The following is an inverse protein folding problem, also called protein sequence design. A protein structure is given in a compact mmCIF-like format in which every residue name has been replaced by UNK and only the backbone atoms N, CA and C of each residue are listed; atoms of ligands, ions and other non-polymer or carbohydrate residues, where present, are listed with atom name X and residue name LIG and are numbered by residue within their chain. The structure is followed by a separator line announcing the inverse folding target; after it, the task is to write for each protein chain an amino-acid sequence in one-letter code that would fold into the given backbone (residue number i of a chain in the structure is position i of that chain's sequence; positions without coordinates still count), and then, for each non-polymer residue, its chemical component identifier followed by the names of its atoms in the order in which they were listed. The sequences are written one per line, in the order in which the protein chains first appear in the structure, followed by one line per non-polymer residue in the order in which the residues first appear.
data_IF_304676973767
#
_entry.id   IF_304676973767
#
_cell.length_a   1.000
_cell.length_b   1.000
_cell.length_c   1.000
_cell.angle_alpha   90.00
_cell.angle_beta   90.00
_cell.angle_gamma   90.00
#
_symmetry.space_group_name_H-M   'P 1'
#
loop_
_entity.id
_entity.type
_entity.pdbx_description
1 polymer ?
#
# COMPACT_ATOMS: atom_id res chain seq x y z
N UNK A 1 -56.23 21.27 -26.86
CA UNK A 1 -56.72 20.99 -25.11
C UNK A 1 -55.22 19.85 -25.31
N UNK A 2 -53.94 20.43 -24.81
CA UNK A 2 -54.21 20.85 -22.96
C UNK A 2 -54.35 19.72 -22.23
N UNK A 3 -53.51 18.89 -22.14
CA UNK A 3 -52.85 18.08 -20.89
C UNK A 3 -51.86 19.00 -19.92
N UNK A 4 -52.17 19.53 -19.28
CA UNK A 4 -51.38 20.16 -17.96
C UNK A 4 -50.47 18.81 -17.40
N UNK A 5 -49.70 19.11 -16.88
CA UNK A 5 -48.63 20.52 -16.05
C UNK A 5 -48.52 20.74 -14.89
N UNK A 6 -47.70 20.34 -14.60
CA UNK A 6 -46.91 20.68 -13.15
C UNK A 6 -47.60 20.23 -11.64
N UNK A 7 -46.33 20.00 -10.70
CA UNK A 7 -45.59 20.67 -10.18
C UNK A 7 -44.34 19.87 -9.20
N UNK A 8 -43.52 19.86 -9.06
CA UNK A 8 -41.79 19.60 -8.65
C UNK A 8 -40.36 18.93 -9.18
N UNK A 9 -40.46 20.59 -10.03
CA UNK A 9 -38.88 20.40 -10.54
C UNK A 9 -38.32 21.69 -9.45
N UNK A 10 -37.63 20.82 -8.27
CA UNK A 10 -36.85 21.92 -7.47
C UNK A 10 -35.47 22.19 -8.02
N UNK A 11 -35.53 23.24 -9.35
CA UNK A 11 -34.06 23.69 -9.61
C UNK A 11 -33.14 23.86 -8.41
N UNK A 12 -32.44 22.60 -8.78
CA UNK A 12 -31.16 22.95 -7.99
C UNK A 12 -30.09 23.74 -8.92
N UNK A 13 -30.08 25.34 -8.51
CA UNK A 13 -28.75 26.17 -9.21
C UNK A 13 -27.72 25.16 -8.70
N UNK A 14 -27.24 25.01 -9.84
CA UNK A 14 -25.79 24.14 -9.95
C UNK A 14 -24.75 25.02 -9.72
N UNK A 15 -24.33 25.39 -8.52
CA UNK A 15 -23.17 26.24 -8.07
C UNK A 15 -22.03 25.44 -8.54
N UNK A 16 -20.98 25.61 -9.14
CA UNK A 16 -20.20 24.80 -9.36
C UNK A 16 -18.70 24.98 -8.03
N UNK A 17 -18.63 23.88 -7.77
CA UNK A 17 -17.98 23.45 -6.09
C UNK A 17 -17.10 22.50 -6.27
N UNK A 18 -15.81 22.83 -6.04
CA UNK A 18 -14.69 21.57 -6.56
C UNK A 18 -14.29 20.66 -5.13
N UNK A 19 -13.18 20.27 -5.65
CA UNK A 19 -13.27 18.57 -4.81
C UNK A 19 -11.47 18.48 -3.54
N UNK A 20 -11.95 17.49 -2.70
CA UNK A 20 -10.51 17.36 -1.78
C UNK A 20 -9.38 16.29 -2.08
N UNK A 21 -8.28 16.54 -2.20
CA UNK A 21 -7.27 16.03 -2.87
C UNK A 21 -6.43 15.01 -1.86
N UNK A 22 -6.04 14.19 -2.25
CA UNK A 22 -5.05 13.10 -0.88
C UNK A 22 -3.65 13.40 -1.10
N UNK A 23 -3.17 14.24 -2.32
CA UNK A 23 -1.68 14.81 -2.48
C UNK A 23 -1.68 15.94 -1.73
N UNK A 24 -2.67 16.71 -1.52
CA UNK A 24 -2.58 17.99 -0.77
C UNK A 24 -2.53 17.72 0.90
N UNK A 25 -3.39 16.58 1.14
CA UNK A 25 -3.59 16.10 2.64
C UNK A 25 -2.70 15.89 2.66
N UNK A 26 -1.65 15.10 2.28
CA UNK A 26 -0.42 14.03 2.56
C UNK A 26 0.64 15.74 2.23
N UNK A 27 0.72 16.53 1.23
CA UNK A 27 1.52 17.92 1.63
C UNK A 27 1.75 18.16 2.91
N UNK A 28 0.00 18.46 3.09
CA UNK A 28 0.38 19.29 4.84
C UNK A 28 0.86 18.67 5.80
N UNK A 29 0.16 17.21 5.76
CA UNK A 29 1.01 16.19 6.54
C UNK A 29 2.46 15.89 7.15
N UNK A 30 2.89 16.22 5.62
CA UNK A 30 4.68 16.56 5.68
C UNK A 30 4.65 18.04 5.83
N UNK A 31 4.26 18.64 5.64
CA UNK A 31 4.83 20.58 5.74
C UNK A 31 4.97 20.55 7.01
N UNK A 32 3.96 20.16 7.76
CA UNK A 32 3.73 20.14 9.38
C UNK A 32 4.45 19.58 10.10
N UNK A 33 5.20 18.21 9.62
CA UNK A 33 5.89 17.59 10.12
C UNK A 33 6.90 17.52 10.02
N UNK A 34 7.24 18.62 8.51
CA UNK A 34 8.55 19.10 8.32
C UNK A 34 9.47 20.44 9.42
N UNK A 35 8.01 21.91 9.51
CA UNK A 35 8.28 22.27 10.28
C UNK A 35 8.47 22.21 11.68
N UNK A 36 8.30 21.46 11.97
CA UNK A 36 8.24 21.16 13.33
C UNK A 36 9.80 20.01 13.80
N UNK A 37 10.19 19.27 12.75
CA UNK A 37 11.44 18.55 12.52
C UNK A 37 12.73 19.51 12.70
N UNK A 38 12.07 20.46 11.74
CA UNK A 38 13.40 21.74 11.43
C UNK A 38 13.37 22.87 11.87
N UNK A 39 12.45 23.02 12.97
CA UNK A 39 12.04 24.35 13.89
C UNK A 39 11.87 25.34 12.63
N UNK A 40 11.27 25.28 11.79
CA UNK A 40 10.47 26.34 11.26
C UNK A 40 9.27 26.53 10.25
N UNK A 41 8.78 27.72 9.97
CA UNK A 41 7.26 28.03 9.82
C UNK A 41 7.19 28.57 8.35
N UNK A 42 7.76 27.83 7.44
CA UNK A 42 7.80 27.69 6.31
C UNK A 42 6.40 27.52 5.51
N UNK A 43 5.65 28.23 4.87
CA UNK A 43 4.19 28.37 4.04
C UNK A 43 4.62 27.39 2.57
N UNK A 44 3.67 26.74 2.17
CA UNK A 44 3.56 25.82 1.36
C UNK A 44 4.11 26.45 0.08
N UNK A 45 3.81 27.57 -0.05
CA UNK A 45 4.64 28.24 -1.47
C UNK A 45 5.98 28.40 -0.85
N UNK A 46 6.59 28.98 0.30
CA UNK A 46 7.84 29.33 0.95
C UNK A 46 8.70 27.44 0.64
N UNK A 47 8.21 26.36 0.88
CA UNK A 47 8.70 25.80 1.59
C UNK A 47 8.37 24.97 -0.18
N UNK A 48 7.95 25.35 -1.08
CA UNK A 48 7.97 24.47 -2.19
C UNK A 48 8.84 25.27 -3.11
N UNK A 49 9.78 26.78 -3.35
CA UNK A 49 10.39 27.49 -3.27
C UNK A 49 11.74 27.11 -3.41
N UNK A 50 11.93 27.08 -1.84
CA UNK A 50 13.16 26.88 -1.43
C UNK A 50 13.69 25.69 -1.39
N UNK A 51 13.28 24.67 -1.22
CA UNK A 51 13.36 22.74 -0.88
C UNK A 51 12.92 22.15 -1.92
N UNK A 52 11.63 22.44 -2.55
CA UNK A 52 10.91 21.24 -3.32
C UNK A 52 11.34 21.51 -5.13
N UNK A 53 11.13 22.81 -5.70
CA UNK A 53 11.47 23.56 -6.75
C UNK A 53 13.36 22.91 -6.96
N UNK A 54 13.69 23.66 -5.87
CA UNK A 54 15.52 23.15 -5.95
C UNK A 54 16.18 22.05 -5.90
N UNK A 55 14.79 21.05 -5.84
CA UNK A 55 15.64 19.85 -5.48
C UNK A 55 15.02 19.09 -6.90
N UNK A 56 13.71 19.28 -7.13
CA UNK A 56 13.01 18.53 -8.36
C UNK A 56 13.11 19.14 -9.80
N UNK A 57 13.26 20.50 -9.82
CA UNK A 57 13.47 21.28 -11.11
C UNK A 57 14.46 21.88 -11.64
N UNK A 58 14.91 22.47 -10.68
CA UNK A 58 15.95 23.60 -10.52
C UNK A 58 17.78 22.91 -11.40
N UNK A 59 17.46 22.14 -12.18
CA UNK A 59 18.36 20.80 -12.20
C UNK A 59 17.99 20.52 -13.53
N UNK A 60 19.15 20.22 -14.17
CA UNK A 60 18.70 19.61 -16.05
C UNK A 60 18.33 17.97 -16.14
N UNK A 61 18.38 17.82 -14.82
CA UNK A 61 17.70 15.94 -14.94
C UNK A 61 16.79 16.05 -14.00
N UNK A 62 15.02 16.50 -14.04
CA UNK A 62 14.26 16.07 -12.81
C UNK A 62 13.98 14.70 -12.11
N UNK A 63 13.95 15.59 -11.26
CA UNK A 63 13.01 14.28 -10.18
C UNK A 63 11.75 13.65 -10.61
N UNK A 64 11.15 14.66 -11.19
CA UNK A 64 9.78 14.56 -11.55
C UNK A 64 9.38 14.89 -13.01
N UNK A 65 8.01 14.21 -13.70
CA UNK A 65 7.63 14.89 -14.86
C UNK A 65 6.06 14.97 -14.80
N UNK A 66 5.78 15.97 -14.30
CA UNK A 66 4.17 16.47 -14.32
C UNK A 66 4.20 16.68 -15.55
N UNK A 67 3.27 15.93 -16.60
CA UNK A 67 2.72 16.12 -17.77
C UNK A 67 1.84 16.53 -17.97
N UNK A 68 2.04 17.85 -18.75
CA UNK A 68 1.25 18.96 -19.46
C UNK A 68 2.11 20.62 -18.16
N UNK A 69 2.41 20.01 -17.50
CA UNK A 69 2.89 21.29 -16.30
C UNK A 69 3.72 22.43 -17.41
N UNK A 70 3.75 23.81 -16.29
CA UNK A 70 4.68 24.96 -16.90
C UNK A 70 6.49 24.22 -16.89
N UNK A 71 6.47 23.58 -16.38
CA UNK A 71 8.01 22.84 -16.24
C UNK A 71 8.29 22.00 -17.25
N UNK A 72 7.69 21.05 -17.69
CA UNK A 72 7.64 20.45 -18.75
C UNK A 72 7.20 20.22 -20.77
N UNK A 73 6.19 21.97 -20.43
CA UNK A 73 5.68 22.77 -21.32
C UNK A 73 6.74 23.55 -22.11
N UNK A 74 7.47 23.18 -23.01
CA UNK A 74 8.79 23.86 -23.73
C UNK A 74 8.23 24.84 -24.94
N UNK A 75 8.81 26.19 -25.01
CA UNK A 75 9.02 26.86 -26.21
C UNK A 75 9.61 25.89 -27.42
N UNK A 76 8.96 26.45 -28.34
CA UNK A 76 10.03 25.82 -29.64
C UNK A 76 11.62 26.04 -29.42
N UNK A 77 11.95 24.87 -29.87
CA UNK A 77 13.43 24.14 -29.41
C UNK A 77 14.18 24.44 -27.98
N UNK A 78 13.17 24.70 -27.02
CA UNK A 78 13.64 24.53 -25.74
C UNK A 78 13.51 22.70 -25.65
N UNK A 79 14.72 22.06 -24.43
CA UNK A 79 14.54 20.80 -23.94
C UNK A 79 14.73 21.35 -22.13
N UNK A 80 14.30 20.43 -21.40
CA UNK A 80 14.41 20.68 -19.93
C UNK A 80 16.22 20.34 -19.30
N UNK A 81 16.55 19.39 -20.19
CA UNK A 81 17.93 19.36 -19.55
C UNK A 81 18.96 20.35 -20.19
N UNK A 82 18.31 21.06 -21.29
CA UNK A 82 19.57 22.41 -21.82
C UNK A 82 18.91 23.72 -21.05
N UNK A 83 17.65 23.80 -20.25
CA UNK A 83 17.21 24.73 -19.48
C UNK A 83 18.65 25.63 -18.76
N UNK A 84 18.69 26.88 -18.69
CA UNK A 84 19.70 27.17 -17.99
C UNK A 84 18.93 27.75 -16.32
N UNK A 85 19.87 28.20 -15.56
CA UNK A 85 18.93 28.54 -14.00
C UNK A 85 18.24 29.71 -14.66
N UNK A 86 18.04 30.67 -14.89
CA UNK A 86 16.98 31.78 -15.46
C UNK A 86 15.53 31.22 -16.33
N UNK A 87 15.86 30.60 -17.23
CA UNK A 87 14.68 29.96 -17.63
C UNK A 87 14.12 28.87 -17.16
N UNK A 88 14.47 28.32 -15.77
CA UNK A 88 14.18 27.67 -15.05
C UNK A 88 13.29 28.20 -13.45
N UNK A 89 14.01 29.40 -13.38
CA UNK A 89 12.83 30.16 -13.56
C UNK A 89 12.20 30.47 -13.82
N UNK A 90 11.83 31.35 -15.25
CA UNK A 90 10.32 31.46 -15.70
C UNK A 90 9.74 30.90 -15.82
N UNK A 91 9.85 29.21 -15.54
CA UNK A 91 9.10 28.00 -15.92
C UNK A 91 8.11 28.03 -14.59
N UNK A 92 9.10 28.25 -13.38
CA UNK A 92 8.53 28.98 -12.17
C UNK A 92 7.19 29.65 -11.45
N UNK A 93 7.79 30.84 -12.11
CA UNK A 93 6.75 32.36 -12.23
C UNK A 93 5.37 31.85 -13.28
N UNK A 94 5.74 31.05 -14.06
CA UNK A 94 4.64 30.89 -14.92
C UNK A 94 3.64 30.05 -14.21
N UNK A 95 4.34 29.17 -13.32
CA UNK A 95 3.48 28.55 -12.62
C UNK A 95 2.62 28.88 -11.30
N UNK A 96 3.40 30.28 -10.58
CA UNK A 96 2.56 31.08 -9.51
C UNK A 96 1.42 31.96 -10.36
N UNK A 97 2.02 32.19 -11.32
CA UNK A 97 1.14 33.06 -12.08
C UNK A 97 -0.58 32.66 -12.24
N UNK A 98 -0.43 31.45 -13.53
CA UNK A 98 -1.83 30.39 -13.63
C UNK A 98 -1.96 30.27 -12.17
N UNK A 99 -1.05 29.76 -10.83
CA UNK A 99 -2.34 29.72 -9.54
C UNK A 99 -2.53 30.73 -9.22
N UNK A 100 -1.82 31.71 -9.36
CA UNK A 100 -2.68 33.26 -8.51
C UNK A 100 -4.28 33.57 -9.93
N UNK A 101 -3.54 33.24 -11.23
CA UNK A 101 -4.86 33.30 -11.95
C UNK A 101 -6.28 32.22 -11.29
N UNK A 102 -5.98 31.07 -10.71
CA UNK A 102 -7.48 30.52 -10.62
C UNK A 102 -6.98 29.56 -11.08
N UNK A 103 -5.89 28.76 -12.48
CA UNK A 103 -5.87 28.07 -12.79
C UNK A 103 -5.99 26.67 -11.39
N UNK A 104 -6.20 25.50 -11.81
CA UNK A 104 -6.57 24.08 -10.51
C UNK A 104 -7.02 23.12 -11.37
N UNK A 105 -6.35 22.50 -12.45
CA UNK A 105 -6.61 21.54 -13.28
C UNK A 105 -5.04 20.70 -12.86
N UNK A 106 -5.11 19.58 -13.60
CA UNK A 106 -3.81 18.41 -13.02
C UNK A 106 -2.80 18.84 -13.41
N UNK A 107 -2.72 20.06 -14.73
CA UNK A 107 -1.03 20.61 -15.12
C UNK A 107 -0.94 21.65 -14.20
N UNK A 108 -1.45 22.28 -13.37
CA UNK A 108 -1.31 22.66 -12.23
C UNK A 108 -1.33 22.46 -10.81
N UNK A 109 -1.79 21.57 -10.45
CA UNK A 109 -2.33 20.99 -9.68
C UNK A 109 -2.05 19.32 -9.23
N UNK A 110 -1.19 18.71 -9.42
CA UNK A 110 -0.73 17.27 -9.14
C UNK A 110 -2.00 16.26 -8.42
N UNK A 111 -2.71 15.88 -9.12
CA UNK A 111 -4.11 15.04 -8.51
C UNK A 111 -5.17 15.74 -8.85
N UNK A 112 -5.43 17.02 -9.67
CA UNK A 112 -6.26 17.64 -10.06
C UNK A 112 -7.30 16.85 -10.56
N UNK A 113 -8.48 17.32 -11.03
CA UNK A 113 -9.03 16.62 -12.30
C UNK A 113 -8.67 17.54 -13.40
N UNK A 114 -8.22 16.70 -14.83
CA UNK A 114 -7.77 17.45 -16.03
C UNK A 114 -8.79 18.57 -16.63
N UNK A 115 -8.30 19.69 -17.02
CA UNK A 115 -8.91 20.81 -17.62
C UNK A 115 -9.82 20.87 -18.21
N UNK A 116 -10.80 19.16 -19.00
CA UNK A 116 -11.31 19.13 -20.04
C UNK A 116 -12.67 19.07 -19.08
N UNK A 117 -14.06 20.02 -19.17
CA UNK A 117 -15.23 20.16 -18.37
C UNK A 117 -15.63 19.08 -18.29
N UNK A 118 -15.75 18.08 -19.48
CA UNK A 118 -16.13 17.21 -19.75
C UNK A 118 -15.91 15.68 -18.74
N UNK A 119 -17.28 15.02 -17.76
CA UNK A 119 -16.75 13.72 -17.28
C UNK A 119 -15.67 13.09 -16.57
N UNK A 120 -15.19 13.36 -16.30
CA UNK A 120 -13.35 12.53 -15.77
C UNK A 120 -12.47 12.17 -16.75
N UNK A 121 -12.24 13.12 -17.80
CA UNK A 121 -11.18 12.80 -18.29
C UNK A 121 -10.14 11.80 -18.13
N UNK A 122 -9.49 11.19 -18.64
CA UNK A 122 -8.56 9.51 -18.67
C UNK A 122 -7.46 10.08 -17.57
N UNK A 123 -7.41 11.29 -17.79
CA UNK A 123 -5.83 11.77 -17.15
C UNK A 123 -6.54 12.45 -15.70
N UNK A 124 -8.04 12.29 -15.25
CA UNK A 124 -8.03 12.31 -13.99
C UNK A 124 -7.48 11.33 -12.86
N UNK A 125 -7.39 11.79 -11.87
CA UNK A 125 -7.30 10.76 -10.53
C UNK A 125 -7.83 11.49 -9.44
N UNK A 126 -7.10 10.19 -8.33
CA UNK A 126 -7.68 11.28 -7.11
C UNK A 126 -8.64 11.79 -6.52
N UNK A 127 -9.92 11.98 -6.98
CA UNK A 127 -10.73 12.90 -7.43
C UNK A 127 -11.48 11.79 -5.77
N UNK A 128 -12.36 13.25 -4.93
CA UNK A 128 -13.26 12.56 -3.80
C UNK A 128 -14.97 13.23 -4.28
N UNK A 129 -15.53 13.05 -3.42
CA UNK A 129 -17.19 13.22 -3.85
C UNK A 129 -17.59 14.09 -2.72
N UNK A 130 -16.85 14.31 -1.38
CA UNK A 130 -17.02 15.69 -0.43
C UNK A 130 -16.71 17.16 -0.91
N UNK A 131 -17.42 18.15 -0.72
CA UNK A 131 -17.44 19.47 -0.71
C UNK A 131 -16.13 20.21 0.04
N UNK A 132 -15.11 20.53 -0.47
CA UNK A 132 -14.23 21.33 0.04
C UNK A 132 -13.49 22.39 -0.61
N UNK A 133 -12.97 23.47 0.31
CA UNK A 133 -12.52 24.84 -0.34
C UNK A 133 -11.03 24.75 -0.16
N UNK A 134 -10.47 25.36 -0.89
CA UNK A 134 -9.18 25.50 -1.66
C UNK A 134 -8.25 26.85 -1.81
N UNK A 135 -6.74 26.88 -1.23
CA UNK A 135 -6.12 28.00 -1.27
C UNK A 135 -5.22 27.81 -2.53
N UNK A 136 -4.77 29.37 -2.71
CA UNK A 136 -3.41 28.94 -3.63
C UNK A 136 -1.94 28.00 -3.40
N UNK A 137 -2.37 28.24 -1.59
CA UNK A 137 -1.37 27.50 -0.96
C UNK A 137 -1.31 25.84 -0.82
N UNK A 138 -2.73 25.17 -1.10
CA UNK A 138 -3.24 23.90 -1.17
C UNK A 138 -2.96 23.38 -2.76
N UNK A 139 -2.39 24.17 -3.57
CA UNK A 139 -1.21 23.84 -4.43
C UNK A 139 -0.50 23.58 -4.74
N UNK A 140 0.33 23.83 -3.84
CA UNK A 140 2.21 23.63 -3.40
C UNK A 140 1.83 22.67 -2.66
N UNK A 141 1.06 22.23 -2.35
CA UNK A 141 0.73 21.03 -1.12
C UNK A 141 0.55 19.81 -1.80
N UNK A 142 -0.13 19.93 -3.44
CA UNK A 142 -0.40 18.72 -4.01
C UNK A 142 0.72 18.43 -4.99
N UNK A 143 1.70 19.52 -5.00
CA UNK A 143 2.75 18.78 -5.59
C UNK A 143 4.04 18.30 -5.02
N UNK A 144 3.79 18.98 -3.19
CA UNK A 144 4.46 17.66 -2.46
C UNK A 144 4.29 16.81 -2.19
N UNK A 145 2.70 16.79 -1.97
CA UNK A 145 1.93 15.67 -1.87
C UNK A 145 2.38 13.85 -2.75
N UNK A 146 2.56 14.79 -4.11
CA UNK A 146 2.78 13.79 -5.11
C UNK A 146 4.15 12.86 -5.58
N UNK A 147 5.11 13.83 -5.10
CA UNK A 147 6.35 13.73 -4.76
C UNK A 147 6.83 12.88 -3.82
N UNK A 148 5.60 12.82 -2.78
CA UNK A 148 6.04 11.66 -1.75
C UNK A 148 5.52 10.14 -2.17
N UNK A 149 4.94 10.00 -2.85
CA UNK A 149 4.64 8.48 -3.39
C UNK A 149 5.21 7.71 -3.40
N UNK A 150 5.48 6.41 -2.96
CA UNK A 150 6.24 5.51 -2.96
C UNK A 150 5.76 4.26 -4.11
N UNK A 151 6.57 3.96 -5.29
CA UNK A 151 6.28 3.48 -6.31
C UNK A 151 6.78 1.58 -5.83
N UNK A 152 5.83 0.52 -6.71
CA UNK A 152 5.91 -0.37 -6.25
C UNK A 152 5.92 -1.29 -7.58
N UNK A 153 6.52 -2.78 -7.37
CA UNK A 153 6.47 -3.69 -8.56
C UNK A 153 5.04 -3.56 -8.80
N UNK A 154 4.67 -3.67 -10.45
CA UNK A 154 3.56 -3.82 -11.04
C UNK A 154 2.68 -2.55 -11.73
N UNK A 155 3.50 -1.31 -11.39
CA UNK A 155 3.01 -0.20 -11.83
C UNK A 155 2.27 0.54 -11.21
N UNK A 156 2.26 0.60 -9.96
CA UNK A 156 1.42 1.13 -8.76
C UNK A 156 2.49 2.05 -8.34
N UNK A 157 1.49 2.67 -7.22
CA UNK A 157 2.05 3.55 -6.12
C UNK A 157 1.75 3.96 -5.35
N UNK A 158 1.87 3.83 -3.81
CA UNK A 158 1.58 3.92 -2.69
C UNK A 158 1.89 5.25 -1.87
N UNK A 159 0.63 5.92 -1.49
CA UNK A 159 0.83 7.10 -0.60
C UNK A 159 0.38 7.01 0.94
N UNK A 160 1.47 6.66 1.89
CA UNK A 160 1.21 6.38 3.05
C UNK A 160 1.14 7.97 4.20
N UNK A 161 -0.06 8.51 4.49
CA UNK A 161 0.18 9.55 4.90
C UNK A 161 0.55 9.90 6.63
N UNK A 162 1.92 8.86 7.13
CA UNK A 162 1.77 9.13 8.16
C UNK A 162 3.39 9.98 8.04
N UNK A 163 3.43 11.06 9.29
CA UNK A 163 4.70 11.71 9.35
C UNK A 163 5.81 11.96 9.07
N UNK A 164 6.04 9.86 9.86
CA UNK A 164 7.41 9.48 10.04
C UNK A 164 7.99 9.46 8.71
N UNK A 165 7.17 8.63 7.93
CA UNK A 165 7.03 7.78 6.69
C UNK A 165 7.41 9.11 5.36
N UNK A 166 7.05 10.15 5.60
CA UNK A 166 7.22 11.12 4.58
C UNK A 166 8.18 11.88 5.11
N UNK A 167 8.87 11.94 5.91
CA UNK A 167 9.97 12.75 6.50
C UNK A 167 10.89 11.64 6.09
N UNK A 168 11.35 10.27 6.16
CA UNK A 168 12.28 9.27 5.69
C UNK A 168 11.89 9.44 4.12
N UNK A 169 10.88 9.28 2.96
CA UNK A 169 11.03 9.85 1.71
C UNK A 169 11.76 10.88 1.22
N UNK A 170 11.49 12.51 1.86
CA UNK A 170 11.92 13.25 2.08
C UNK A 170 13.59 13.57 2.13
N UNK A 171 14.21 12.82 3.09
CA UNK A 171 15.41 12.74 3.54
C UNK A 171 16.19 12.19 2.43
N UNK A 172 15.10 10.65 1.95
CA UNK A 172 15.95 10.32 0.20
C UNK A 172 15.75 10.72 -0.71
N UNK A 173 14.88 12.60 -1.18
CA UNK A 173 15.18 13.21 -2.06
C UNK A 173 16.09 13.88 -2.59
N UNK A 174 17.14 13.95 -1.19
CA UNK A 174 18.35 14.80 -1.43
C UNK A 174 19.26 13.67 -2.07
N UNK A 175 19.01 12.53 -1.48
CA UNK A 175 20.62 11.60 -1.51
C UNK A 175 20.22 11.14 -3.67
N UNK A 176 19.31 10.57 -3.96
CA UNK A 176 18.65 10.96 -5.06
C UNK A 176 19.33 11.99 -5.82
N UNK A 177 18.93 13.40 -5.84
CA UNK A 177 19.16 14.33 -6.12
C UNK A 177 21.26 14.71 -6.01
N UNK A 178 21.45 13.99 -5.20
CA UNK A 178 23.08 14.01 -5.39
C UNK A 178 23.21 13.25 -6.14
N UNK A 179 23.13 12.01 -6.49
CA UNK A 179 23.73 10.45 -7.70
C UNK A 179 23.32 11.43 -9.41
N UNK A 180 21.92 11.96 -9.28
CA UNK A 180 21.73 12.83 -10.62
C UNK A 180 22.57 14.00 -10.74
N UNK A 181 22.98 14.65 -10.12
CA UNK A 181 24.12 15.53 -10.03
C UNK A 181 25.72 15.06 -10.23
N UNK A 182 25.70 13.77 -9.51
CA UNK A 182 27.51 13.25 -10.12
C UNK A 182 27.44 13.05 -11.13
N UNK A 183 28.86 13.17 -11.55
CA UNK A 183 29.13 13.34 -13.23
C UNK A 183 29.61 11.73 -13.62
N UNK A 184 29.79 11.20 -12.50
CA UNK A 184 30.03 9.36 -13.34
C UNK A 184 28.77 8.58 -13.01
N UNK A 185 27.96 9.67 -12.74
CA UNK A 185 26.35 9.21 -12.91
C UNK A 185 25.76 9.21 -13.73
N UNK A 186 26.47 9.89 -14.91
CA UNK A 186 25.86 10.79 -16.18
C UNK A 186 24.52 9.68 -16.90
N UNK A 187 24.61 8.76 -16.72
CA UNK A 187 23.54 7.76 -17.20
C UNK A 187 22.70 6.99 -16.94
N UNK A 188 22.57 7.64 -14.95
CA UNK A 188 21.49 7.32 -13.94
C UNK A 188 20.06 8.22 -14.58
N UNK A 189 19.37 7.60 -14.80
CA UNK A 189 17.85 8.23 -15.42
C UNK A 189 17.62 9.36 -14.12
N UNK A 190 16.82 10.23 -14.43
CA UNK A 190 16.25 11.22 -14.17
C UNK A 190 14.39 10.68 -14.05
N UNK A 191 13.41 11.43 -13.57
CA UNK A 191 12.08 10.94 -13.42
C UNK A 191 11.55 9.74 -12.94
N UNK A 192 12.37 9.48 -12.22
CA UNK A 192 11.81 8.21 -11.30
C UNK A 192 11.66 8.54 -9.65
N UNK A 193 12.02 9.44 -9.39
CA UNK A 193 10.67 9.74 -7.86
C UNK A 193 9.94 8.51 -7.42
N UNK A 194 9.14 8.06 -7.59
CA UNK A 194 8.58 7.64 -7.01
C UNK A 194 9.00 6.09 -6.97
N UNK A 195 9.75 5.70 -7.79
CA UNK A 195 10.41 4.57 -7.88
C UNK A 195 11.62 4.46 -6.80
N UNK A 196 12.43 5.27 -6.37
CA UNK A 196 13.34 5.73 -6.11
C UNK A 196 12.90 6.25 -4.77
N UNK A 197 11.37 6.75 -4.21
CA UNK A 197 11.02 6.61 -2.61
C UNK A 197 10.45 5.16 -2.64
N UNK A 198 10.39 4.40 -3.10
CA UNK A 198 9.54 2.98 -3.28
C UNK A 198 10.78 1.94 -2.51
N UNK A 199 11.96 2.18 -3.36
CA UNK A 199 13.71 1.66 -2.84
C UNK A 199 13.95 2.18 -1.78
N UNK A 200 14.25 3.08 -1.54
CA UNK A 200 14.69 4.19 -0.35
C UNK A 200 13.65 3.88 0.90
N UNK A 201 12.24 3.89 1.04
CA UNK A 201 11.67 3.84 2.14
C UNK A 201 11.57 1.76 2.51
N UNK A 202 12.01 0.87 1.53
CA UNK A 202 12.29 -0.22 1.50
C UNK A 202 13.99 -0.74 2.47
N UNK A 203 14.66 0.30 2.15
CA UNK A 203 16.07 0.10 2.06
C UNK A 203 16.42 0.96 4.02
N UNK A 204 15.53 1.95 4.25
CA UNK A 204 15.77 2.74 5.59
C UNK A 204 15.27 1.94 6.76
N UNK A 205 14.05 0.94 6.32
CA UNK A 205 13.61 0.54 6.96
C UNK A 205 14.11 -0.95 6.81
N UNK A 206 14.89 -1.35 6.25
CA UNK A 206 15.35 -2.51 6.11
C UNK A 206 16.73 -2.49 6.96
N UNK A 207 17.46 -4.33 7.23
CA UNK A 207 18.34 -4.57 7.91
C UNK A 207 19.62 -4.11 7.33
N UNK A 208 19.41 -3.99 5.51
CA UNK A 208 20.51 -3.98 5.37
C UNK A 208 21.25 -1.83 5.42
N UNK A 209 20.38 -1.68 5.87
CA UNK A 209 20.94 0.08 6.36
C UNK A 209 21.69 0.42 6.66
N UNK A 210 22.74 1.36 6.23
CA UNK A 210 24.21 1.68 6.75
C UNK A 210 23.65 3.11 6.68
N UNK A 211 24.51 3.90 8.05
CA UNK A 211 24.12 4.85 7.93
C UNK A 211 25.17 5.59 6.29
N UNK A 212 26.55 5.20 6.85
CA UNK A 212 27.34 5.38 5.51
C UNK A 212 27.26 4.12 4.05
N UNK A 213 26.63 4.96 3.08
CA UNK A 213 26.58 4.08 1.98
C UNK A 213 26.76 4.76 0.84
N UNK A 214 27.40 3.94 -0.46
CA UNK A 214 27.15 4.83 -1.36
C UNK A 214 26.45 4.20 -2.68
N UNK A 215 26.73 4.77 -4.17
CA UNK A 215 25.97 3.71 -5.18
C UNK A 215 26.35 2.70 -5.74
N UNK A 216 27.44 2.27 -5.34
CA UNK A 216 28.45 0.57 -5.61
C UNK A 216 27.38 -0.04 -4.32
N UNK A 217 26.99 0.58 -2.91
CA UNK A 217 26.43 -0.20 -1.89
C UNK A 217 24.95 -0.90 -2.54
N UNK A 218 23.92 0.19 -3.09
CA UNK A 218 22.63 0.35 -3.45
C UNK A 218 22.24 -0.64 -4.38
N UNK A 219 23.67 -0.43 -5.69
CA UNK A 219 23.53 -1.31 -6.61
C UNK A 219 23.40 -2.98 -6.05
N UNK A 220 24.43 -3.48 -5.67
CA UNK A 220 24.39 -4.59 -4.75
C UNK A 220 23.43 -4.95 -4.13
N UNK A 221 22.31 -4.03 -3.84
CA UNK A 221 20.75 -4.68 -3.48
C UNK A 221 20.04 -4.36 -4.26
N UNK A 222 20.20 -4.46 -5.67
CA UNK A 222 19.44 -4.10 -6.53
C UNK A 222 18.71 -2.81 -6.93
N UNK A 223 19.07 -1.73 -6.61
CA UNK A 223 18.57 -0.39 -6.49
C UNK A 223 18.34 -0.33 -8.04
N UNK A 224 19.10 -0.71 -8.92
CA UNK A 224 19.51 -0.35 -10.13
C UNK A 224 19.78 -1.43 -10.92
N UNK A 225 18.48 -1.10 -12.36
CA UNK A 225 18.84 -1.91 -13.42
C UNK A 225 19.75 -1.64 -14.67
N UNK A 226 20.89 -2.08 -15.39
CA UNK A 226 21.35 -1.01 -16.37
C UNK A 226 20.64 -1.77 -17.82
N UNK A 227 20.54 -0.61 -18.38
CA UNK A 227 19.80 -1.33 -19.64
C UNK A 227 20.96 -0.91 -20.93
N UNK A 228 20.43 -0.69 -22.48
CA UNK A 228 21.32 -0.17 -23.08
C UNK A 228 21.11 1.00 -23.38
N UNK A 229 20.64 2.29 -22.57
CA UNK A 229 20.11 3.47 -23.03
C UNK A 229 20.40 3.94 -21.40
N UNK A 230 20.74 3.76 -20.51
CA UNK A 230 21.41 3.97 -19.23
C UNK A 230 21.30 3.17 -18.32
N UNK A 231 21.10 3.62 -16.65
CA UNK A 231 20.60 3.15 -15.36
C UNK A 231 19.33 3.67 -15.17
N UNK A 232 18.45 2.71 -14.36
CA UNK A 232 17.12 3.15 -14.42
C UNK A 232 17.20 2.49 -12.94
N UNK A 233 16.10 2.70 -12.39
CA UNK A 233 15.87 2.58 -10.71
C UNK A 233 14.71 1.48 -10.87
N UNK A 234 14.97 0.38 -10.27
CA UNK A 234 13.77 -0.62 -10.15
C UNK A 234 12.89 -0.49 -9.29
N UNK A 235 11.78 -1.19 -9.75
CA UNK A 235 10.52 -1.01 -8.45
C UNK A 235 10.78 -1.87 -7.34
N UNK A 236 10.29 -1.79 -6.43
CA UNK A 236 10.55 -2.65 -4.56
C UNK A 236 9.47 -3.58 -5.22
N UNK A 237 9.31 -4.57 -5.14
CA UNK A 237 8.33 -5.57 -4.54
C UNK A 237 7.59 -5.19 -3.28
N UNK A 238 6.36 -4.99 -3.36
CA UNK A 238 5.46 -4.37 -1.96
C UNK A 238 5.58 -5.06 -1.26
N UNK A 239 5.67 -6.34 -1.23
CA UNK A 239 5.57 -7.57 0.19
C UNK A 239 6.76 -7.13 0.65
N UNK A 240 8.09 -6.88 0.07
CA UNK A 240 9.60 -6.46 0.62
C UNK A 240 8.80 -4.96 1.42
N UNK A 241 8.45 -3.94 0.37
CA UNK A 241 8.51 -3.00 1.45
C UNK A 241 7.53 -3.03 2.61
N UNK A 242 6.09 -4.17 2.51
CA UNK A 242 5.67 -4.18 3.97
C UNK A 242 6.50 -4.91 4.91
N UNK A 243 7.21 -6.18 4.71
CA UNK A 243 8.30 -6.81 5.65
C UNK A 243 8.55 -5.98 6.37
N UNK A 244 9.49 -4.84 5.57
CA UNK A 244 10.21 -3.87 6.36
C UNK A 244 9.87 -2.44 7.21
N UNK A 245 8.52 -2.07 6.92
CA UNK A 245 8.00 -1.05 7.49
C UNK A 245 7.10 -1.71 8.78
N UNK A 246 6.89 -2.96 8.38
CA UNK A 246 6.36 -4.01 9.58
C UNK A 246 7.35 -4.45 11.17
N UNK A 247 8.61 -4.32 10.32
CA UNK A 247 9.06 -4.62 11.71
C UNK A 247 9.44 -3.02 12.11
N UNK A 248 9.58 -1.70 11.35
CA UNK A 248 9.22 -0.54 12.21
C UNK A 248 7.84 -0.29 13.02
N UNK A 249 7.09 -0.79 12.16
CA UNK A 249 5.72 -0.58 12.81
C UNK A 249 4.60 -1.39 13.51
N UNK A 250 5.50 -2.48 13.76
CA UNK A 250 4.69 -4.05 14.28
C UNK A 250 3.34 -4.37 14.37
N UNK A 251 2.72 -3.10 15.63
CA UNK A 251 1.07 -3.56 16.04
C UNK A 251 0.36 -2.38 15.04
N UNK A 252 0.93 -1.18 13.70
CA UNK A 252 0.21 -0.05 13.63
C UNK A 252 -0.19 -0.93 12.25
N UNK A 253 -1.44 -0.14 12.13
CA UNK A 253 -2.27 -0.38 10.18
C UNK A 253 -2.23 0.91 9.84
N UNK A 254 -1.74 1.16 8.45
CA UNK A 254 -1.95 2.19 7.81
C UNK A 254 -2.66 2.14 7.01
N UNK A 255 -3.55 3.32 6.20
CA UNK A 255 -4.16 3.15 5.14
C UNK A 255 -3.42 4.15 4.09
N UNK A 256 -3.03 3.10 2.84
CA UNK A 256 -2.30 3.34 2.03
C UNK A 256 -3.23 3.74 1.10
N UNK A 257 -3.39 4.14 0.59
CA UNK A 257 -4.09 4.99 -0.88
C UNK A 257 -3.07 4.59 -2.57
N UNK A 258 -3.37 3.69 -2.82
CA UNK A 258 -2.98 2.78 -4.30
C UNK A 258 -3.43 3.49 -5.18
N UNK A 259 -2.82 4.08 -6.27
CA UNK A 259 -2.76 4.80 -7.09
C UNK A 259 -1.51 4.60 -8.48
N UNK A 260 -2.15 5.11 -10.02
CA UNK A 260 -1.26 5.06 -11.05
C UNK A 260 -1.22 6.25 -11.65
N UNK A 261 -0.43 7.32 -11.97
CA UNK A 261 -0.26 8.30 -12.46
C UNK A 261 0.69 8.01 -13.98
N UNK A 262 -0.13 8.61 -15.23
CA UNK A 262 0.48 7.96 -16.55
C UNK A 262 -0.14 8.86 -17.72
N UNK A 263 0.01 8.24 -18.74
CA UNK A 263 -1.06 8.99 -19.53
C UNK A 263 -2.45 8.00 -19.36
N UNK A 264 -2.82 7.12 -18.86
CA UNK A 264 -3.78 6.89 -18.46
C UNK A 264 -4.02 6.70 -16.25
N UNK A 265 -4.63 7.61 -15.59
CA UNK A 265 -4.42 7.84 -14.30
C UNK A 265 -5.07 6.17 -14.20
N UNK A 266 -4.84 5.72 -13.07
CA UNK A 266 -5.42 4.17 -12.29
C UNK A 266 -5.98 4.27 -10.75
N UNK A 267 -6.85 5.09 -10.12
CA UNK A 267 -7.27 4.87 -8.93
C UNK A 267 -7.79 3.56 -8.65
N UNK A 268 -6.70 2.53 -7.12
CA UNK A 268 -7.31 1.52 -6.98
C UNK A 268 -8.40 1.51 -5.52
N UNK A 269 -7.82 2.82 -4.65
CA UNK A 269 -8.38 3.32 -3.35
C UNK A 269 -7.80 3.17 -2.23
N UNK A 270 -7.79 3.35 -1.20
CA UNK A 270 -7.70 2.98 0.07
C UNK A 270 -7.72 1.51 0.67
N UNK A 271 -6.50 0.96 0.88
CA UNK A 271 -6.36 -0.07 1.97
C UNK A 271 -5.69 0.23 3.15
N UNK A 272 -6.44 -0.49 4.17
CA UNK A 272 -5.61 -0.90 5.60
C UNK A 272 -4.76 -1.71 5.04
N UNK A 273 -2.99 -1.42 5.79
CA UNK A 273 -1.85 -2.06 5.28
C UNK A 273 -1.42 -2.77 6.93
N UNK A 274 -2.26 -3.92 7.05
CA UNK A 274 -1.84 -4.25 8.76
C UNK A 274 -0.56 -5.28 8.88
N UNK A 275 0.50 -4.66 9.41
CA UNK A 275 1.72 -5.01 9.32
C UNK A 275 1.79 -5.83 10.66
N UNK A 276 1.34 -6.04 11.43
CA UNK A 276 1.16 -7.04 12.35
C UNK A 276 0.83 -8.45 11.76
N UNK A 277 0.44 -8.80 10.70
CA UNK A 277 -0.02 -9.94 9.85
C UNK A 277 1.32 -10.31 9.60
N UNK A 278 2.55 -9.44 8.79
CA UNK A 278 3.67 -10.23 8.80
C UNK A 278 4.61 -10.48 10.15
N UNK A 279 4.46 -9.10 10.57
CA UNK A 279 5.07 -10.15 12.49
C UNK A 279 4.39 -11.55 12.45
N UNK A 280 3.32 -11.68 12.56
CA UNK A 280 2.84 -12.87 13.01
C UNK A 280 3.15 -14.15 12.18
N UNK A 281 3.40 -14.33 10.92
CA UNK A 281 4.32 -15.23 9.72
C UNK A 281 5.50 -15.27 10.33
N UNK A 282 6.25 -13.98 10.25
CA UNK A 282 8.25 -14.24 10.73
C UNK A 282 7.75 -15.18 12.16
N UNK A 283 7.06 -14.92 12.96
CA UNK A 283 6.66 -15.90 14.48
C UNK A 283 5.97 -17.40 14.00
N UNK A 284 5.15 -17.51 13.24
CA UNK A 284 5.36 -19.11 13.04
C UNK A 284 6.44 -19.13 12.26
N UNK A 285 7.56 -18.75 11.09
CA UNK A 285 8.34 -19.17 10.98
C UNK A 285 9.31 -19.84 11.71
N UNK A 286 9.69 -18.79 13.18
CA UNK A 286 10.73 -19.22 14.45
C UNK A 286 9.86 -20.20 14.67
N UNK A 287 8.98 -20.36 15.25
CA UNK A 287 7.92 -21.50 16.19
C UNK A 287 8.31 -23.19 15.23
N UNK A 288 8.24 -22.92 13.87
CA UNK A 288 8.43 -24.08 12.90
C UNK A 288 9.85 -24.32 12.77
N UNK A 289 10.94 -23.66 12.43
CA UNK A 289 12.10 -23.74 12.06
C UNK A 289 13.70 -22.98 12.85
N UNK A 290 13.17 -22.32 13.61
CA UNK A 290 13.70 -21.81 14.70
C UNK A 290 14.28 -20.63 14.16
N UNK A 291 14.87 -19.76 15.07
CA UNK A 291 15.50 -18.46 14.90
C UNK A 291 16.61 -18.33 13.59
N UNK A 292 17.68 -19.38 13.85
CA UNK A 292 18.75 -19.26 12.52
C UNK A 292 17.96 -19.29 10.73
N UNK A 293 17.24 -20.31 11.18
CA UNK A 293 16.69 -20.25 9.86
C UNK A 293 15.63 -18.88 9.24
N UNK A 294 14.97 -18.34 10.55
CA UNK A 294 14.31 -16.80 10.02
C UNK A 294 15.81 -15.74 9.27
N UNK A 295 17.07 -15.88 10.34
CA UNK A 295 17.67 -15.47 9.85
C UNK A 295 18.14 -15.59 8.52
N UNK A 296 18.52 -16.47 7.88
CA UNK A 296 19.13 -17.36 6.84
C UNK A 296 17.72 -16.99 6.08
N UNK A 297 16.39 -17.06 5.67
CA UNK A 297 16.35 -17.55 4.79
C UNK A 297 15.00 -16.38 4.48
N UNK A 298 15.69 -15.12 5.31
CA UNK A 298 14.98 -14.13 5.30
C UNK A 298 14.36 -13.28 3.89
N UNK A 299 15.81 -13.57 2.79
CA UNK A 299 16.03 -12.73 1.22
C UNK A 299 14.77 -13.66 0.97
N UNK A 300 14.80 -15.01 1.00
CA UNK A 300 13.49 -15.33 0.00
C UNK A 300 12.53 -15.55 0.36
N UNK A 301 11.81 -15.51 1.81
CA UNK A 301 10.44 -15.55 2.09
C UNK A 301 10.14 -13.81 2.00
N UNK A 302 11.11 -12.75 2.24
CA UNK A 302 10.49 -11.71 1.31
C UNK A 302 10.25 -11.32 -0.01
N UNK A 303 11.07 -12.07 -0.62
CA UNK A 303 11.18 -11.84 -2.26
C UNK A 303 9.44 -12.98 -2.67
N UNK A 304 9.65 -14.13 -1.87
CA UNK A 304 8.66 -15.59 -2.32
C UNK A 304 6.93 -14.74 -1.99
N UNK A 305 6.83 -14.20 -1.05
CA UNK A 305 5.87 -13.40 -0.02
C UNK A 305 4.92 -12.49 -0.58
N UNK A 306 3.46 -12.28 -1.00
CA UNK A 306 2.96 -11.19 -1.78
C UNK A 306 2.41 -11.66 -3.02
N UNK A 307 1.16 -11.56 -3.06
CA UNK A 307 -0.05 -11.87 -4.82
C UNK A 307 0.91 -10.35 -5.26
N UNK A 308 0.47 -10.33 -6.86
CA UNK A 308 0.07 -9.78 -7.62
C UNK A 308 -0.79 -8.25 -7.00
N UNK A 309 0.11 -6.94 -6.83
CA UNK A 309 -0.53 -5.94 -6.68
C UNK A 309 -2.13 -5.30 -6.68
N UNK A 310 -2.08 -6.02 -7.43
CA UNK A 310 -3.49 -5.42 -7.96
C UNK A 310 -4.67 -6.61 -7.71
N UNK A 311 -4.24 -7.85 -7.51
CA UNK A 311 -4.76 -8.81 -6.93
C UNK A 311 -5.34 -8.69 -5.15
N UNK A 312 -3.57 -7.77 -5.24
CA UNK A 312 -4.18 -7.71 -3.50
C UNK A 312 -4.67 -6.43 -3.36
N UNK A 313 -5.15 -5.55 -3.73
CA UNK A 313 -5.99 -4.79 -3.65
C UNK A 313 -7.43 -5.17 -3.38
N UNK A 314 -7.45 -6.11 -4.71
CA UNK A 314 -8.95 -7.14 -4.37
C UNK A 314 -9.76 -7.73 -3.32
N UNK A 315 -8.60 -7.75 -2.64
CA UNK A 315 -8.43 -8.36 -1.19
C UNK A 315 -9.26 -7.54 0.21
N UNK A 316 -9.30 -6.15 -0.60
CA UNK A 316 -9.53 -5.23 0.45
C UNK A 316 -8.90 -4.93 1.39
N UNK A 317 -7.94 -6.10 1.92
CA UNK A 317 -6.67 -5.08 2.93
C UNK A 317 -5.56 -5.77 2.74
N UNK A 318 -4.20 -5.18 2.83
CA UNK A 318 -3.16 -5.71 2.93
C UNK A 318 -2.45 -6.76 4.12
N UNK A 319 -2.32 -8.19 4.05
CA UNK A 319 -2.45 -8.74 5.33
C UNK A 319 -2.08 -9.92 4.90
N UNK A 320 -2.19 -11.27 5.71
CA UNK A 320 -1.99 -12.67 5.20
C UNK A 320 -2.42 -12.88 3.95
N UNK A 321 -3.66 -12.96 3.67
CA UNK A 321 -4.44 -13.02 2.60
C UNK A 321 -3.68 -12.78 1.55
N UNK A 322 -3.38 -11.45 1.51
CA UNK A 322 -2.22 -10.78 0.08
C UNK A 322 -0.46 -11.10 0.13
N UNK A 323 -0.42 -11.87 1.20
CA UNK A 323 1.16 -12.21 1.72
C UNK A 323 1.10 -13.89 1.18
N UNK A 324 0.17 -14.12 0.48
CA UNK A 324 0.02 -15.48 0.21
C UNK A 324 1.21 -15.73 -0.76
N UNK A 325 2.43 -16.96 -0.70
CA UNK A 325 3.35 -16.73 -1.44
C UNK A 325 3.48 -17.53 -2.91
N UNK A 326 4.11 -17.06 -3.93
CA UNK A 326 4.02 -17.32 -5.27
C UNK A 326 4.46 -18.32 -5.34
N UNK A 327 3.73 -19.30 -6.33
CA UNK A 327 4.37 -20.68 -6.57
C UNK A 327 3.37 -22.03 -6.15
N UNK A 328 2.34 -21.00 -4.82
CA UNK A 328 2.07 -22.13 -3.62
C UNK A 328 0.47 -22.47 -4.71
N UNK A 329 -0.28 -21.96 -5.44
CA UNK A 329 -1.64 -22.34 -6.20
C UNK A 329 -1.56 -23.82 -6.67
N UNK A 330 -0.34 -23.60 -7.65
CA UNK A 330 -0.37 -25.07 -8.46
C UNK A 330 0.05 -26.18 -7.70
N UNK A 331 -0.90 -26.08 -6.70
CA UNK A 331 -0.45 -27.42 -5.47
C UNK A 331 -1.86 -27.52 -5.20
N UNK A 332 -3.43 -26.68 -5.07
CA UNK A 332 -4.32 -26.60 -4.58
C UNK A 332 -4.98 -27.73 -5.47
N UNK A 333 -4.82 -28.04 -6.69
CA UNK A 333 -5.97 -28.70 -7.71
C UNK A 333 -5.55 -30.12 -7.85
N UNK A 334 -4.55 -30.46 -7.83
CA UNK A 334 -3.68 -31.49 -8.50
C UNK A 334 -3.31 -32.86 -7.12
N UNK A 335 -3.33 -33.56 -7.47
CA UNK A 335 -2.42 -34.90 -6.72
C UNK A 335 -0.53 -34.83 -6.70
N UNK A 336 -0.46 -33.25 -6.93
CA UNK A 336 1.16 -33.03 -7.09
C UNK A 336 1.57 -32.26 -5.58
N UNK A 337 2.50 -32.99 -5.27
CA UNK A 337 3.27 -32.21 -3.74
C UNK A 337 4.21 -31.89 -4.04
N UNK A 338 5.16 -30.73 -3.58
CA UNK A 338 6.18 -30.32 -3.45
C UNK A 338 7.15 -31.61 -3.54
N UNK A 339 8.12 -32.52 -4.24
CA UNK A 339 9.25 -32.88 -4.01
C UNK A 339 10.25 -32.79 -3.44
N UNK A 340 10.36 -33.54 -2.05
CA UNK A 340 11.76 -33.20 -1.26
C UNK A 340 12.57 -33.95 -0.79
N UNK A 341 12.80 -34.60 -2.55
CA UNK A 341 14.28 -35.57 -2.57
C UNK A 341 15.34 -35.04 -2.99
N UNK A 342 16.39 -35.48 -2.07
CA UNK A 342 17.64 -34.89 -2.20
C UNK A 342 18.05 -35.10 -4.06
N UNK A 343 18.84 -34.42 -4.10
CA UNK A 343 19.61 -34.75 -5.50
C UNK A 343 20.70 -35.75 -5.64
N UNK A 344 20.65 -36.36 -6.84
CA UNK A 344 21.08 -37.68 -6.48
C UNK A 344 22.77 -36.55 -7.47
N UNK A 345 23.50 -36.87 -6.54
CA UNK A 345 25.34 -36.39 -7.43
C UNK A 345 25.93 -37.48 -7.33
N UNK A 346 26.68 -37.62 -8.79
CA UNK A 346 27.31 -38.90 -9.21
C UNK A 346 28.75 -38.36 -9.12
N UNK A 347 29.92 -39.03 -8.62
CA UNK A 347 31.09 -38.32 -8.73
C UNK A 347 31.52 -38.76 -10.36
N UNK A 348 32.12 -37.71 -11.47
CA UNK A 348 32.76 -38.04 -12.55
C UNK A 348 34.08 -38.73 -12.48
N UNK A 349 34.51 -39.80 -13.72
CA UNK A 349 35.34 -40.66 -13.18
C UNK A 349 37.21 -40.12 -13.28
N UNK A 350 36.91 -38.82 -13.51
CA UNK A 350 37.82 -37.53 -13.51
C UNK A 350 38.06 -36.81 -13.02
N UNK A 351 37.30 -36.31 -11.61
CA UNK A 351 37.00 -35.20 -11.41
C UNK A 351 38.00 -35.28 -9.61
N UNK A 352 38.08 -34.17 -9.20
CA UNK A 352 38.84 -33.65 -8.44
C UNK A 352 38.16 -34.07 -7.00
N UNK A 353 38.71 -34.95 -5.83
CA UNK A 353 38.20 -34.09 -4.23
C UNK A 353 37.45 -32.98 -4.25
N UNK A 354 38.23 -31.63 -4.52
CA UNK A 354 37.34 -30.74 -4.46
C UNK A 354 36.63 -30.19 -5.29
N UNK A 355 36.77 -30.60 -6.45
CA UNK A 355 35.88 -30.07 -7.65
C UNK A 355 34.33 -31.28 -7.38
N UNK A 356 34.79 -32.37 -6.86
CA UNK A 356 33.53 -33.06 -6.43
C UNK A 356 32.68 -32.36 -4.82
N UNK A 357 33.26 -31.76 -4.10
CA UNK A 357 32.94 -31.55 -3.22
C UNK A 357 32.16 -30.10 -3.21
N UNK A 358 33.05 -29.13 -5.03
CA UNK A 358 32.00 -27.83 -4.91
C UNK A 358 30.46 -28.27 -5.81
N UNK A 359 30.46 -29.52 -6.07
CA UNK A 359 29.44 -30.24 -7.27
C UNK A 359 28.45 -30.31 -6.10
N UNK A 360 28.34 -31.10 -5.07
CA UNK A 360 28.06 -31.37 -3.79
C UNK A 360 27.61 -30.40 -3.12
N UNK A 361 28.26 -29.75 -2.91
CA UNK A 361 27.88 -28.05 -2.13
C UNK A 361 26.73 -27.21 -2.64
N UNK A 362 27.02 -26.77 -4.14
CA UNK A 362 26.66 -26.47 -5.09
C UNK A 362 25.08 -26.77 -5.43
N UNK A 363 24.87 -28.23 -5.45
CA UNK A 363 23.20 -28.93 -5.49
C UNK A 363 22.90 -28.86 -4.40
N UNK A 364 23.41 -29.05 -3.29
CA UNK A 364 22.85 -28.96 -1.63
C UNK A 364 22.19 -27.48 -1.41
N UNK A 365 23.01 -26.52 -2.08
CA UNK A 365 22.70 -25.19 -2.05
C UNK A 365 21.31 -25.17 -2.86
N UNK A 366 21.18 -25.68 -4.15
CA UNK A 366 20.07 -25.33 -4.80
C UNK A 366 19.26 -26.00 -4.40
N UNK A 367 19.11 -26.98 -3.43
CA UNK A 367 18.22 -27.86 -3.48
C UNK A 367 17.17 -27.30 -2.01
N UNK A 368 18.20 -26.63 -1.17
CA UNK A 368 17.76 -25.84 -0.14
C UNK A 368 16.63 -24.64 -0.22
N UNK A 369 17.56 -23.90 -1.49
CA UNK A 369 17.09 -22.75 -2.06
C UNK A 369 15.76 -22.73 -2.80
N UNK A 370 15.62 -24.33 -3.84
CA UNK A 370 14.60 -23.95 -4.67
C UNK A 370 13.67 -25.57 -3.94
N UNK A 371 13.80 -25.72 -3.03
CA UNK A 371 12.62 -27.05 -2.56
C UNK A 371 12.59 -26.74 -0.53
N UNK A 372 13.72 -26.95 0.01
CA UNK A 372 12.73 -26.93 1.11
C UNK A 372 12.92 -25.42 1.78
N UNK A 373 13.14 -24.18 1.23
CA UNK A 373 12.72 -22.68 1.66
C UNK A 373 11.30 -22.98 1.47
N UNK A 374 11.23 -23.04 -0.10
CA UNK A 374 9.67 -22.72 -0.26
C UNK A 374 9.15 -23.37 0.27
N UNK A 375 9.09 -24.93 0.76
CA UNK A 375 8.08 -25.67 1.21
C UNK A 375 8.30 -25.01 2.58
N UNK A 376 8.83 -24.72 3.48
CA UNK A 376 8.87 -23.77 4.59
C UNK A 376 7.81 -22.74 4.90
N UNK A 377 8.15 -22.20 3.61
CA UNK A 377 7.12 -20.67 3.23
C UNK A 377 6.34 -21.13 3.48
N UNK A 378 5.67 -21.85 2.32
CA UNK A 378 4.13 -22.33 2.19
C UNK A 378 3.51 -22.96 3.50
N UNK A 379 4.12 -24.06 4.26
CA UNK A 379 3.63 -24.16 5.19
C UNK A 379 4.09 -23.55 6.20
N UNK A 380 4.64 -22.20 6.38
CA UNK A 380 4.53 -21.06 7.69
C UNK A 380 2.97 -20.64 7.32
N UNK A 381 2.65 -20.01 5.84
CA UNK A 381 1.27 -19.34 5.16
C UNK A 381 0.24 -20.17 5.45
N UNK A 382 0.20 -21.39 4.88
CA UNK A 382 -1.30 -22.28 5.04
C UNK A 382 -0.96 -22.35 7.03
N UNK A 383 -0.64 -22.50 7.29
CA UNK A 383 -0.57 -22.74 8.92
C UNK A 383 -1.04 -21.82 9.50
N UNK A 384 -0.34 -20.33 9.46
CA UNK A 384 -0.70 -18.83 9.38
C UNK A 384 -2.32 -18.62 9.60
N UNK A 385 -2.53 -19.23 7.93
CA UNK A 385 -3.98 -18.60 7.02
C UNK A 385 -5.01 -19.89 8.13
N UNK A 386 -4.66 -21.24 8.30
CA UNK A 386 -5.64 -22.00 9.06
C UNK A 386 -5.83 -21.24 10.54
N UNK A 387 -4.89 -21.30 11.18
CA UNK A 387 -4.95 -20.26 12.75
C UNK A 387 -5.63 -19.16 12.76
N UNK A 388 -5.47 -17.96 11.70
CA UNK A 388 -6.34 -16.98 11.25
C UNK A 388 -7.93 -17.44 11.34
N UNK A 389 -8.40 -18.30 10.54
CA UNK A 389 -9.38 -18.72 10.69
C UNK A 389 -10.28 -19.52 11.94
N UNK A 390 -9.21 -20.00 12.37
CA UNK A 390 -9.44 -20.73 13.89
C UNK A 390 -9.76 -19.33 14.77
N UNK A 391 -8.76 -18.66 15.08
CA UNK A 391 -9.30 -17.41 15.67
C UNK A 391 -9.80 -16.51 15.61
N UNK A 392 -10.42 -16.30 14.54
CA UNK A 392 -11.64 -16.09 14.05
C UNK A 392 -13.04 -16.38 13.86
N UNK A 393 -13.04 -17.61 14.08
CA UNK A 393 -14.24 -18.33 14.68
C UNK A 393 -14.04 -18.60 15.87
N UNK A 394 -13.05 -18.58 16.87
CA UNK A 394 -13.06 -18.57 18.15
C UNK A 394 -13.67 -17.10 19.05
N UNK A 395 -12.55 -15.69 17.90
CA UNK A 395 -13.38 -14.64 18.56
C UNK A 395 -14.44 -14.31 19.04
N UNK A 396 -15.33 -14.99 17.08
CA UNK A 396 -16.46 -14.81 16.73
C UNK A 396 -17.29 -15.79 17.76
N UNK A 397 -16.94 -16.97 18.34
CA UNK A 397 -18.17 -17.42 19.21
C UNK A 397 -17.89 -17.24 20.54
N UNK A 398 -16.95 -15.81 20.75
CA UNK A 398 -16.88 -15.58 22.15
C UNK A 398 -17.15 -13.88 22.65
N UNK A 399 -17.66 -13.48 20.96
CA UNK A 399 -18.48 -12.40 21.02
C UNK A 399 -19.74 -12.35 21.19
N UNK A 400 -20.66 -13.46 20.63
CA UNK A 400 -21.72 -14.17 20.67
C UNK A 400 -21.83 -14.63 21.73
N UNK A 401 -20.72 -15.66 22.56
CA UNK A 401 -21.19 -16.26 23.80
C UNK A 401 -21.28 -15.08 25.10
N UNK A 402 -20.59 -14.02 24.70
CA UNK A 402 -20.44 -12.62 25.51
C UNK A 402 -21.77 -11.90 25.27
N UNK A 403 -22.32 -11.50 24.54
CA UNK A 403 -23.83 -10.88 23.77
C UNK A 403 -24.67 -11.94 24.42
N UNK A 404 -24.99 -12.83 24.51
CA UNK A 404 -26.02 -13.91 24.83
C UNK A 404 -25.50 -14.01 26.10
N UNK A 405 -24.87 -14.01 26.91
CA UNK A 405 -24.72 -13.56 28.16
C UNK A 405 -25.12 -12.69 29.21
N UNK A 406 -24.67 -11.53 28.10
CA UNK A 406 -25.26 -10.40 28.62
C UNK A 406 -26.90 -9.72 28.52
N UNK A 407 -26.89 -10.43 27.71
CA UNK A 407 -28.78 -10.77 27.39
C UNK A 407 -30.08 -11.23 28.31
N UNK A 408 -29.10 -12.73 28.19
CA UNK A 408 -29.57 -13.63 29.55
C UNK A 408 -29.71 -12.68 30.93
N UNK A 409 -28.75 -12.01 31.27
CA UNK A 409 -27.96 -11.05 32.49
C UNK A 409 -29.11 -10.08 32.87
N UNK A 410 -29.81 -9.31 31.64
CA UNK A 410 -30.66 -8.46 32.07
C UNK A 410 -31.79 -9.04 32.41
N UNK A 411 -32.27 -9.97 32.94
CA UNK A 411 -33.74 -10.20 33.37
C UNK A 411 -33.10 -9.25 34.82
N UNK A 412 -34.76 -8.96 34.76
CA UNK A 412 -35.15 -8.28 36.34
C UNK A 412 -35.00 -8.90 37.86
N UNK A 413 -34.42 -8.82 38.85
CA UNK A 413 -34.57 -9.90 39.56
C UNK A 413 -35.74 -10.91 39.91
N UNK A 414 -35.91 -11.94 39.62
CA UNK A 414 -36.66 -13.02 39.84
C UNK A 414 -37.35 -13.05 38.32
N UNK A 415 -37.01 -12.67 37.30
CA UNK A 415 -37.48 -13.01 36.00
C UNK A 415 -36.62 -13.96 35.39
N UNK A 416 -36.99 -14.90 34.65
CA UNK A 416 -36.81 -15.69 33.65
C UNK A 416 -36.80 -16.03 32.17
N UNK A 417 -37.07 -14.56 31.86
CA UNK A 417 -37.80 -14.54 30.35
C UNK A 417 -36.71 -14.64 29.40
N UNK A 418 -35.53 -13.96 29.89
CA UNK A 418 -34.40 -13.99 28.92
C UNK A 418 -33.81 -15.53 28.93
N UNK A 419 -33.22 -15.64 30.51
CA UNK A 419 -32.62 -17.12 30.38
C UNK A 419 -33.91 -18.39 30.18
N UNK A 420 -35.05 -18.18 29.97
CA UNK A 420 -35.86 -19.55 28.95
C UNK A 420 -35.70 -19.12 27.30
N UNK A 421 -35.71 -17.82 26.40
CA UNK A 421 -35.23 -17.38 25.35
C UNK A 421 -34.05 -18.21 25.14
N UNK A 422 -32.82 -17.95 25.52
CA UNK A 422 -31.75 -18.50 25.39
C UNK A 422 -31.20 -20.36 25.45
N UNK A 423 -31.80 -20.41 26.92
CA UNK A 423 -32.15 -22.38 26.81
C UNK A 423 -33.17 -23.17 26.37
N UNK A 424 -34.53 -22.49 26.24
CA UNK A 424 -35.28 -23.51 26.17
C UNK A 424 -35.88 -23.24 24.48
N UNK A 425 -35.12 -21.71 23.76
CA UNK A 425 -36.06 -21.54 22.68
C UNK A 425 -34.89 -21.43 21.42
N UNK A 426 -33.56 -20.42 21.82
CA UNK A 426 -32.65 -20.76 20.92
C UNK A 426 -31.46 -21.55 21.12
N UNK A 427 -31.24 -22.36 22.26
CA UNK A 427 -30.15 -23.45 22.08
C UNK A 427 -31.15 -24.71 21.72
N UNK A 428 -32.32 -24.92 22.24
CA UNK A 428 -33.03 -25.71 22.19
C UNK A 428 -33.64 -25.95 20.59
N UNK A 429 -33.27 -25.46 19.72
CA UNK A 429 -33.95 -25.17 18.41
C UNK A 429 -33.50 -26.25 17.72
N UNK A 430 -34.48 -26.75 16.89
CA UNK A 430 -34.25 -27.91 16.20
C UNK A 430 -34.00 -28.15 14.50
N UNK A 431 -34.54 -26.21 14.30
CA UNK A 431 -34.60 -26.11 12.83
C UNK A 431 -34.13 -24.55 12.43
N UNK A 432 -33.64 -24.25 11.41
CA UNK A 432 -32.79 -23.01 11.32
C UNK A 432 -34.25 -21.96 11.34
N UNK A 433 -35.44 -22.45 10.70
CA UNK A 433 -36.61 -21.39 11.37
C UNK A 433 -36.58 -20.94 12.67
N UNK A 434 -37.13 -22.10 13.62
CA UNK A 434 -37.10 -22.01 14.85
C UNK A 434 -35.76 -20.85 15.50
N UNK A 435 -34.74 -21.50 15.03
CA UNK A 435 -33.49 -20.94 15.61
C UNK A 435 -33.77 -19.09 15.51
N UNK A 436 -33.81 -18.86 14.56
CA UNK A 436 -34.17 -17.70 13.60
C UNK A 436 -35.20 -16.76 14.47
N UNK A 437 -36.42 -17.36 14.91
CA UNK A 437 -37.18 -16.48 15.30
C UNK A 437 -37.19 -16.45 17.18
N UNK A 438 -36.56 -17.43 17.20
CA UNK A 438 -35.68 -17.27 19.14
C UNK A 438 -34.65 -15.73 18.77
N UNK A 439 -33.54 -15.45 17.58
CA UNK A 439 -32.69 -14.76 17.70
C UNK A 439 -33.38 -13.60 17.52
N UNK A 440 -34.73 -13.43 16.46
CA UNK A 440 -35.39 -11.91 16.24
C UNK A 440 -35.95 -11.68 17.60
N UNK A 441 -36.94 -12.52 18.63
CA UNK A 441 -36.65 -12.18 19.57
C UNK A 441 -36.01 -11.39 20.72
N UNK A 442 -34.76 -11.97 20.43
CA UNK A 442 -33.50 -11.41 21.38
C UNK A 442 -33.23 -10.14 20.56
N UNK A 443 -33.25 -10.13 19.46
CA UNK A 443 -32.60 -9.02 18.09
C UNK A 443 -33.31 -7.78 18.78
N UNK A 444 -34.78 -7.91 19.14
CA UNK A 444 -35.90 -7.07 19.49
C UNK A 444 -35.55 -6.21 20.78
N UNK A 445 -35.10 -7.30 21.66
CA UNK A 445 -34.84 -6.53 23.28
C UNK A 445 -33.42 -6.13 23.67
N UNK A 446 -32.82 -6.30 22.18
CA UNK A 446 -31.21 -5.76 22.65
C UNK A 446 -30.87 -4.38 22.52
N UNK A 447 -29.88 -3.59 23.14
CA UNK A 447 -29.12 -2.45 22.98
C UNK A 447 -28.50 -2.49 22.22
N UNK A 448 -28.15 -1.38 21.47
CA UNK A 448 -27.49 -0.81 20.22
C UNK A 448 -26.02 -1.41 20.23
N UNK A 449 -25.75 -1.55 21.09
CA UNK A 449 -24.00 -1.98 21.43
C UNK A 449 -23.92 -3.30 21.24
N UNK A 450 -24.67 -4.39 21.34
CA UNK A 450 -25.09 -5.71 21.39
C UNK A 450 -25.50 -6.73 19.52
N UNK A 451 -26.63 -5.12 19.21
CA UNK A 451 -27.47 -5.57 17.52
C UNK A 451 -26.72 -5.96 16.83
N UNK A 452 -25.28 -5.66 16.49
CA UNK A 452 -24.45 -5.80 15.45
C UNK A 452 -24.23 -7.44 15.19
N UNK A 453 -23.80 -7.74 16.87
CA UNK A 453 -23.15 -8.87 16.84
C UNK A 453 -24.32 -10.34 16.60
N UNK A 454 -25.58 -9.85 16.72
CA UNK A 454 -26.96 -10.63 16.63
C UNK A 454 -27.15 -10.38 15.06
N UNK A 455 -27.58 -9.58 14.83
CA UNK A 455 -27.47 -9.43 13.34
C UNK A 455 -27.01 -10.12 12.29
N UNK A 456 -25.41 -10.03 12.26
CA UNK A 456 -24.49 -10.88 11.82
C UNK A 456 -24.41 -12.53 12.15
N UNK A 457 -24.98 -12.88 13.56
CA UNK A 457 -25.14 -14.27 13.76
C UNK A 457 -26.25 -14.83 12.88
N UNK A 458 -27.45 -13.82 12.59
CA UNK A 458 -28.50 -13.65 12.15
C UNK A 458 -28.61 -14.03 10.57
N UNK A 459 -27.89 -13.33 10.50
CA UNK A 459 -27.52 -13.49 8.66
C UNK A 459 -26.57 -14.50 8.04
N UNK A 460 -25.72 -14.81 8.88
CA UNK A 460 -24.79 -16.27 8.61
C UNK A 460 -25.86 -17.23 8.76
N UNK A 461 -26.45 -17.61 9.72
CA UNK A 461 -27.66 -18.56 10.11
C UNK A 461 -28.60 -18.57 8.86
N UNK A 462 -28.37 -17.52 8.40
CA UNK A 462 -29.91 -17.28 7.54
C UNK A 462 -28.80 -17.88 5.94
N UNK A 463 -27.79 -18.01 5.77
CA UNK A 463 -27.00 -18.47 4.50
C UNK A 463 -26.37 -19.66 5.03
N UNK A 464 -26.64 -20.46 5.99
CA UNK A 464 -26.10 -21.88 5.94
C UNK A 464 -27.44 -22.64 5.38
N UNK A 465 -27.14 -23.34 4.03
CA UNK A 465 -27.32 -24.43 3.77
C UNK A 465 -27.95 -25.16 5.04
N UNK A 466 -29.38 -26.02 4.71
CA UNK A 466 -30.09 -27.05 5.13
C UNK A 466 -29.50 -28.41 5.18
N UNK A 467 -28.31 -28.72 5.20
CA UNK A 467 -27.43 -29.95 5.01
C UNK A 467 -27.88 -30.34 7.31
#
# INVERSE_FOLDING_TARGET
MIKQGNLLTRTIILFKTQKPMITVNTGRTFLKAYNKKFEKELSAKEFFEKEYFELFFNHQKYLQWPTNSPFVQMKKGQKPDLLDGAERKEKLENLHAKISEGERDASIAIGFPASEVGEFATTSGLITDLGLEYEDNDIYLSWIGSGLSAGVAGGLSILFNQPEVLLKIYEGWRVYRSFLNDPSLEKLAGNKITSWNGQWLNYVFSKDYREYFDFASLDNLGFFKNDKTGTVIETVKWSRLFFNLSKQFPEQTFTGYVFSLGQTNKTMGFFPFRFQQAQKLISFYKKLFGDNAVLEDRAYYENMYGIHIKRACEMGAFGIQTLEPEGLRKYFNSDRMPSLSRPKVVRGKSQSDEEYEQVLSDAEKKDYENKLIPFRIYKTWLLAMITKNKEEMSDYTREIAKAIYEYRAGDKKGSTKRSNVVLKQLFASKSKKLFLEALTEIISETEESSLQVFNELRDRVHLMNNE
#
